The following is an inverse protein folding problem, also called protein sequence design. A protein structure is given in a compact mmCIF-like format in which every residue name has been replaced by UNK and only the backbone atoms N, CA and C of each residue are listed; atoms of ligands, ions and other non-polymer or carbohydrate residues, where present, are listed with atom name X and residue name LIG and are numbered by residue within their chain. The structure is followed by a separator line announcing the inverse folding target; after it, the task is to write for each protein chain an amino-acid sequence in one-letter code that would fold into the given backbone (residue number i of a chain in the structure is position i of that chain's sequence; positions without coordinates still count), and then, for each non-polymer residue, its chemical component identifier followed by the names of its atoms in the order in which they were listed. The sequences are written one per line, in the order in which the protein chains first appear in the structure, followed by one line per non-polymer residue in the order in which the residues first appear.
data_IF_600791090039
#
_entry.id   IF_600791090039
#
_cell.length_a   1.000
_cell.length_b   1.000
_cell.length_c   1.000
_cell.angle_alpha   90.00
_cell.angle_beta   90.00
_cell.angle_gamma   90.00
#
_symmetry.space_group_name_H-M   'P 1'
#
loop_
_entity.id
_entity.type
_entity.pdbx_description
1 polymer ?
#
# COMPACT_ATOMS: atom_id res chain seq x y z
N UNK A 1 5.62 27.92 -15.93
CA UNK A 1 6.93 27.25 -16.21
C UNK A 1 6.67 26.82 -17.39
N UNK A 2 7.44 27.23 -18.59
CA UNK A 2 7.47 26.57 -19.91
C UNK A 2 8.17 25.34 -19.69
N UNK A 3 8.00 24.74 -19.34
CA UNK A 3 8.70 23.25 -18.96
C UNK A 3 8.43 22.39 -20.46
N UNK A 4 8.75 21.80 -21.17
CA UNK A 4 8.48 20.95 -22.10
C UNK A 4 8.16 19.27 -21.23
N UNK A 5 7.12 18.50 -21.36
CA UNK A 5 6.51 17.40 -20.32
C UNK A 5 5.99 16.68 -21.74
N UNK A 6 6.71 15.46 -21.80
CA UNK A 6 6.75 14.23 -22.84
C UNK A 6 4.86 14.13 -22.39
N UNK A 7 4.48 13.50 -23.26
CA UNK A 7 2.47 13.22 -23.09
C UNK A 7 2.53 12.01 -22.34
N UNK A 8 3.98 11.04 -23.11
CA UNK A 8 3.92 9.64 -22.40
C UNK A 8 4.30 9.45 -20.59
N UNK A 9 4.99 10.56 -20.22
CA UNK A 9 5.49 10.86 -18.67
C UNK A 9 4.28 10.93 -18.15
N UNK A 10 3.68 12.15 -18.64
CA UNK A 10 2.22 12.56 -18.31
C UNK A 10 1.37 11.69 -18.07
N UNK A 11 1.06 10.72 -18.88
CA UNK A 11 0.37 9.69 -18.41
C UNK A 11 0.67 8.76 -17.58
N UNK A 12 1.78 8.47 -17.55
CA UNK A 12 2.42 7.36 -16.48
C UNK A 12 1.80 8.11 -15.17
N UNK A 13 2.28 9.47 -15.22
CA UNK A 13 2.09 10.79 -13.74
C UNK A 13 0.69 10.33 -13.65
N UNK A 14 -0.07 10.21 -14.20
CA UNK A 14 -1.68 10.67 -14.15
C UNK A 14 -2.27 9.35 -13.83
N UNK A 15 -2.00 7.93 -14.40
CA UNK A 15 -2.05 6.68 -13.81
C UNK A 15 -1.73 6.47 -12.33
N UNK A 16 -0.23 6.82 -12.13
CA UNK A 16 0.05 6.52 -10.51
C UNK A 16 -0.75 7.17 -10.05
N UNK A 17 -1.05 8.13 -10.26
CA UNK A 17 -1.48 9.65 -9.48
C UNK A 17 -3.39 9.41 -9.10
N UNK A 18 -3.72 8.12 -9.50
CA UNK A 18 -5.04 7.36 -9.02
C UNK A 18 -5.83 8.46 -8.64
N UNK A 19 -6.57 9.38 -9.84
CA UNK A 19 -7.32 10.69 -10.04
C UNK A 19 -6.83 11.59 -8.84
N UNK A 20 -5.46 11.27 -8.11
CA UNK A 20 -5.49 12.56 -7.26
C UNK A 20 -4.56 13.45 -7.92
N UNK A 21 -5.06 14.58 -8.04
CA UNK A 21 -4.73 15.77 -8.89
C UNK A 21 -2.69 16.72 -7.95
N UNK A 22 -3.21 16.85 -6.70
CA UNK A 22 -2.47 16.89 -5.82
C UNK A 22 -1.17 16.11 -6.26
N UNK A 23 -1.56 15.05 -6.00
CA UNK A 23 -0.22 13.53 -6.24
C UNK A 23 0.49 13.96 -7.24
N UNK A 24 -0.71 14.31 -8.15
CA UNK A 24 -0.01 13.99 -9.97
C UNK A 24 1.21 15.14 -9.78
N UNK A 25 0.54 16.50 -9.27
CA UNK A 25 1.79 17.31 -9.32
C UNK A 25 3.01 17.26 -8.61
N UNK A 26 2.83 16.66 -7.21
CA UNK A 26 3.81 16.87 -6.77
C UNK A 26 4.99 15.70 -7.74
N UNK A 27 4.08 14.02 -8.00
CA UNK A 27 5.10 13.77 -8.45
C UNK A 27 5.63 13.86 -9.45
N UNK A 28 5.41 15.27 -10.42
CA UNK A 28 5.53 15.93 -11.86
C UNK A 28 7.17 16.61 -11.33
N UNK A 29 6.55 17.40 -10.19
CA UNK A 29 7.91 18.25 -9.57
C UNK A 29 9.30 17.26 -9.00
N UNK A 30 8.93 16.50 -8.26
CA UNK A 30 10.02 15.25 -8.10
C UNK A 30 10.66 14.38 -9.22
N UNK A 31 9.84 14.32 -10.09
CA UNK A 31 10.53 14.03 -11.52
C UNK A 31 11.35 15.07 -11.76
N UNK A 32 10.90 16.35 -12.33
CA UNK A 32 11.68 17.17 -12.45
C UNK A 32 13.13 17.36 -11.85
N UNK A 33 13.48 17.22 -10.50
CA UNK A 33 14.36 17.48 -9.20
C UNK A 33 15.22 16.34 -9.32
N UNK A 34 14.60 15.00 -9.68
CA UNK A 34 14.84 13.57 -10.52
C UNK A 34 16.39 13.82 -11.86
N UNK A 35 15.57 14.48 -12.53
CA UNK A 35 16.25 14.40 -13.85
C UNK A 35 15.36 14.78 -14.52
N UNK A 36 16.16 16.13 -15.07
CA UNK A 36 15.64 17.19 -16.07
C UNK A 36 17.12 17.22 -17.43
N UNK A 37 16.23 17.57 -19.00
CA UNK A 37 15.65 17.41 -19.31
C UNK A 37 14.24 16.04 -18.77
N UNK A 38 12.95 16.17 -19.16
CA UNK A 38 12.24 15.28 -19.04
C UNK A 38 12.40 13.73 -19.86
N UNK A 39 12.56 12.68 -20.00
CA UNK A 39 12.64 11.80 -21.17
C UNK A 39 10.81 10.86 -20.92
N UNK A 40 10.81 10.63 -21.67
CA UNK A 40 9.78 9.47 -22.25
C UNK A 40 9.33 8.24 -20.97
N UNK A 41 10.94 7.45 -21.18
CA UNK A 41 11.14 6.59 -19.88
C UNK A 41 11.41 6.68 -18.82
N UNK A 42 11.63 8.55 -17.79
CA UNK A 42 11.53 8.52 -16.92
C UNK A 42 10.56 7.66 -15.90
N UNK A 43 11.30 6.90 -14.82
CA UNK A 43 10.83 6.43 -13.53
C UNK A 43 10.26 7.64 -13.00
N UNK A 44 8.82 7.76 -12.77
CA UNK A 44 8.24 7.92 -11.58
C UNK A 44 7.87 7.84 -10.55
N UNK A 45 8.64 8.54 -9.45
CA UNK A 45 9.03 8.40 -7.80
C UNK A 45 7.91 7.87 -7.12
N UNK A 46 7.41 6.84 -6.19
CA UNK A 46 6.56 6.61 -5.58
C UNK A 46 6.89 6.96 -4.41
N UNK A 47 5.57 7.62 -4.06
CA UNK A 47 6.16 7.85 -2.34
C UNK A 47 6.82 6.10 -1.30
N UNK A 48 7.23 6.85 -0.42
CA UNK A 48 8.33 5.88 0.25
C UNK A 48 7.52 5.19 1.34
N UNK A 49 6.34 5.88 1.48
CA UNK A 49 4.98 4.73 2.64
C UNK A 49 4.55 3.91 1.83
N UNK A 50 4.45 4.02 0.15
CA UNK A 50 3.96 3.00 -0.79
C UNK A 50 4.79 1.52 -0.92
N UNK A 51 5.96 1.98 -1.18
CA UNK A 51 7.30 1.33 -1.37
C UNK A 51 7.01 0.13 -0.37
N UNK A 52 6.97 0.90 0.83
CA UNK A 52 6.98 0.19 2.13
C UNK A 52 6.15 -1.07 2.92
N UNK A 53 4.86 -0.26 2.32
CA UNK A 53 3.46 -1.73 2.18
C UNK A 53 3.81 -2.55 1.64
N UNK A 54 4.33 -2.08 -0.19
CA UNK A 54 4.41 -2.91 -1.18
C UNK A 54 5.37 -4.33 -0.27
N UNK A 55 6.11 -3.63 0.26
CA UNK A 55 7.37 -4.75 1.01
C UNK A 55 6.94 -5.99 1.47
N UNK A 56 6.05 -4.85 2.81
CA UNK A 56 5.19 -5.28 4.06
C UNK A 56 4.31 -6.30 3.22
N UNK A 57 3.65 -6.37 2.56
CA UNK A 57 2.49 -7.14 1.78
C UNK A 57 3.46 -8.34 1.19
N UNK A 58 4.81 -8.32 0.62
CA UNK A 58 5.09 -9.06 0.49
C UNK A 58 5.62 -10.33 1.47
N UNK A 59 5.84 -9.25 2.45
CA UNK A 59 6.65 -10.42 3.44
C UNK A 59 5.61 -11.51 4.36
N UNK A 60 4.41 -10.80 4.36
CA UNK A 60 3.31 -11.12 4.66
C UNK A 60 2.80 -12.35 3.59
N UNK A 61 2.74 -12.83 2.29
CA UNK A 61 2.62 -13.43 1.18
C UNK A 61 3.64 -14.57 1.43
N UNK A 62 4.57 -14.15 1.81
CA UNK A 62 6.15 -15.19 1.92
C UNK A 62 5.93 -16.41 2.72
N UNK A 63 5.23 -16.02 3.89
CA UNK A 63 5.17 -16.40 5.04
C UNK A 63 4.10 -16.23 5.97
N UNK A 64 3.86 -17.26 6.66
CA UNK A 64 2.52 -17.34 7.55
C UNK A 64 2.71 -17.93 8.77
N UNK A 65 3.76 -17.48 9.77
CA UNK A 65 3.80 -17.98 10.83
C UNK A 65 3.95 -16.63 12.18
N UNK A 66 3.49 -17.12 13.13
CA UNK A 66 3.42 -16.04 14.20
C UNK A 66 4.59 -15.33 14.54
N UNK A 67 5.93 -15.86 14.05
CA UNK A 67 7.18 -14.74 14.54
C UNK A 67 7.28 -13.68 13.04
N UNK A 68 6.34 -14.43 11.97
CA UNK A 68 6.27 -13.41 10.68
C UNK A 68 5.79 -13.03 11.65
N UNK A 69 4.56 -12.61 11.32
CA UNK A 69 3.44 -11.58 11.91
C UNK A 69 4.06 -10.57 12.96
N UNK A 70 5.01 -11.22 13.88
CA UNK A 70 5.50 -10.02 14.96
C UNK A 70 6.63 -9.29 14.11
N UNK A 71 7.08 -9.36 13.06
CA UNK A 71 7.95 -8.96 12.16
C UNK A 71 7.26 -7.88 11.49
N UNK A 72 5.69 -8.23 10.63
CA UNK A 72 5.18 -7.30 10.39
C UNK A 72 4.21 -6.10 11.40
N UNK A 73 4.40 -6.71 12.49
CA UNK A 73 3.45 -5.96 13.25
C UNK A 73 4.64 -4.13 13.82
N UNK A 74 5.55 -5.18 13.80
CA UNK A 74 7.14 -3.47 14.05
C UNK A 74 7.07 -2.87 12.55
N UNK A 75 7.07 -3.29 11.35
CA UNK A 75 6.82 -2.46 9.99
C UNK A 75 5.60 -1.68 9.47
N UNK A 76 4.73 -2.19 10.58
CA UNK A 76 3.15 -1.76 10.76
C UNK A 76 2.87 -0.44 11.82
N UNK A 77 3.98 -0.71 12.84
CA UNK A 77 4.67 0.50 13.82
C UNK A 77 4.92 1.66 13.00
N UNK A 78 5.68 1.14 12.78
CA UNK A 78 6.95 2.16 11.62
C UNK A 78 6.37 3.21 11.31
N UNK A 79 4.73 2.47 10.00
CA UNK A 79 3.96 3.50 9.43
C UNK A 79 3.94 4.18 10.64
N UNK A 80 3.19 4.05 11.45
CA UNK A 80 2.17 4.50 12.46
C UNK A 80 2.90 5.70 13.34
N UNK A 81 4.31 5.39 13.65
CA UNK A 81 5.27 6.21 14.27
C UNK A 81 5.36 7.31 13.11
N UNK A 82 5.81 7.22 11.61
CA UNK A 82 6.15 7.87 10.54
C UNK A 82 4.73 9.08 10.38
N UNK A 83 3.48 8.67 11.44
CA UNK A 83 2.52 9.62 10.64
C UNK A 83 1.87 9.12 9.43
N UNK A 84 1.94 8.08 8.65
CA UNK A 84 0.87 7.68 7.65
C UNK A 84 -0.47 7.20 8.35
N UNK A 85 -1.19 7.92 7.83
CA UNK A 85 -3.17 7.76 8.51
C UNK A 85 -3.54 5.86 8.45
N UNK A 86 -3.92 5.69 9.99
CA UNK A 86 -3.80 3.98 9.40
C UNK A 86 -5.32 3.60 8.60
N UNK A 87 -6.01 4.37 8.13
CA UNK A 87 -6.91 4.32 7.01
C UNK A 87 -6.04 3.90 5.48
N UNK A 88 -5.17 4.86 5.14
CA UNK A 88 -4.61 4.70 4.26
C UNK A 88 -3.37 3.32 4.11
N UNK A 89 -3.21 3.23 5.28
CA UNK A 89 -2.25 1.51 5.74
C UNK A 89 -3.18 0.88 4.85
N UNK A 90 -4.65 0.38 5.50
CA UNK A 90 -5.20 -0.56 5.61
C UNK A 90 -5.74 -0.84 4.01
N UNK A 91 -5.84 0.28 3.40
CA UNK A 91 -6.04 0.20 1.48
C UNK A 91 -5.27 0.00 1.20
N UNK A 92 -4.37 0.55 1.26
CA UNK A 92 -2.47 0.04 0.38
C UNK A 92 -2.59 -1.50 0.87
N UNK A 93 -2.86 -1.98 2.06
CA UNK A 93 -2.41 -3.74 2.59
C UNK A 93 -3.23 -3.88 1.74
N UNK A 94 -4.44 -3.63 1.86
CA UNK A 94 -5.64 -4.76 1.15
C UNK A 94 -5.20 -4.98 -0.18
N UNK A 95 -4.92 -3.74 -1.09
CA UNK A 95 -4.95 -3.53 -2.34
C UNK A 95 -3.93 -4.07 -2.76
N UNK A 96 -2.85 -4.63 -2.16
CA UNK A 96 -1.40 -5.08 -2.00
C UNK A 96 -1.61 -6.58 -2.12
N UNK A 97 -2.80 -7.27 -0.99
CA UNK A 97 -2.80 -8.71 -0.75
C UNK A 97 -3.81 -9.09 -1.79
N UNK A 98 -4.98 -8.60 -1.63
CA UNK A 98 -6.05 -9.10 -3.10
C UNK A 98 -5.12 -9.52 -4.80
N UNK A 99 -4.23 -8.65 -4.51
CA UNK A 99 -3.28 -9.38 -6.36
C UNK A 99 -2.99 -10.51 -6.44
N UNK A 100 -2.77 -11.18 -5.40
CA UNK A 100 -2.37 -12.27 -4.97
C UNK A 100 -3.70 -13.14 -4.83
N UNK A 101 -4.65 -12.86 -4.46
CA UNK A 101 -5.58 -13.89 -4.45
C UNK A 101 -6.26 -14.54 -5.38
N UNK A 102 -7.05 -15.80 -5.09
CA UNK A 102 -8.35 -16.05 -5.60
C UNK A 102 -9.63 -15.33 -6.09
N UNK A 103 -10.32 -15.20 -6.86
CA UNK A 103 -11.53 -14.58 -6.81
C UNK A 103 -12.45 -14.83 -5.39
N UNK A 104 -12.33 -16.13 -5.21
CA UNK A 104 -13.28 -16.56 -3.41
C UNK A 104 -12.49 -16.11 -2.43
N UNK A 105 -11.10 -15.77 -2.46
CA UNK A 105 -10.54 -15.62 -0.87
C UNK A 105 -10.56 -13.72 -1.69
N UNK A 106 -10.48 -13.29 -2.34
CA UNK A 106 -10.78 -11.53 -2.67
C UNK A 106 -11.91 -11.39 -1.69
N UNK A 107 -13.27 -11.76 -2.06
CA UNK A 107 -14.21 -11.55 -1.20
C UNK A 107 -14.40 -11.60 0.28
N UNK A 108 -13.77 -12.39 0.91
CA UNK A 108 -13.50 -12.97 2.24
C UNK A 108 -12.41 -11.82 2.75
N UNK A 109 -11.57 -11.59 2.06
CA UNK A 109 -10.39 -10.72 2.66
C UNK A 109 -10.84 -9.04 2.35
N UNK A 110 -11.67 -8.57 1.46
CA UNK A 110 -11.92 -7.49 1.81
C UNK A 110 -13.40 -7.76 2.89
N UNK A 111 -14.28 -8.16 3.08
CA UNK A 111 -15.02 -8.15 3.94
C UNK A 111 -14.51 -8.54 5.45
N UNK A 112 -13.34 -9.14 5.59
CA UNK A 112 -12.62 -8.93 6.85
C UNK A 112 -11.99 -7.41 6.61
N UNK A 113 -11.34 -6.73 5.71
CA UNK A 113 -10.84 -5.58 5.94
C UNK A 113 -11.64 -4.61 6.27
N UNK A 114 -12.92 -4.61 5.77
CA UNK A 114 -13.83 -3.46 6.08
C UNK A 114 -13.98 -3.38 7.30
N UNK A 115 -14.30 -4.77 7.76
CA UNK A 115 -14.87 -5.26 9.40
C UNK A 115 -13.66 -4.88 10.38
N UNK A 116 -12.46 -4.94 9.78
CA UNK A 116 -11.08 -4.79 10.65
C UNK A 116 -10.90 -2.98 10.70
N UNK A 117 -11.39 -1.98 9.99
CA UNK A 117 -10.84 -0.50 9.51
C UNK A 117 -12.02 -0.30 10.07
N UNK A 118 -13.35 -0.53 10.16
CA UNK A 118 -14.61 -0.37 11.03
C UNK A 118 -14.28 -0.11 12.05
N UNK A 119 -13.74 -0.82 12.66
CA UNK A 119 -13.81 -1.37 14.01
C UNK A 119 -12.15 -0.06 14.73
N UNK A 120 -11.24 -0.33 13.87
CA UNK A 120 -10.48 1.05 13.53
C UNK A 120 -10.80 2.42 14.07
N UNK A 121 -11.81 2.52 13.47
CA UNK A 121 -12.65 3.90 13.15
C UNK A 121 -12.85 4.10 14.66
N UNK A 122 -13.94 2.83 15.55
CA UNK A 122 -14.36 2.73 16.75
C UNK A 122 -13.58 2.73 17.81
N UNK A 123 -12.50 2.42 17.55
CA UNK A 123 -11.34 2.30 18.58
C UNK A 123 -9.59 2.96 18.49
N UNK A 124 -9.44 2.85 20.07
CA UNK A 124 -8.09 4.30 20.18
C UNK A 124 -6.85 3.87 19.75
N UNK A 125 -6.33 2.17 19.82
CA UNK A 125 -5.34 1.58 19.22
C UNK A 125 -5.39 0.81 17.41
N UNK A 126 -5.11 2.01 16.85
CA UNK A 126 -4.73 1.08 15.41
C UNK A 126 -4.27 0.18 15.18
N UNK A 127 -2.96 -0.01 16.03
CA UNK A 127 -1.82 -1.27 15.64
C UNK A 127 -3.05 -2.55 15.54
N UNK A 128 -3.71 -2.31 16.80
CA UNK A 128 -4.45 -3.81 17.20
C UNK A 128 -5.52 -4.11 16.09
N UNK A 129 -5.98 -3.53 15.48
CA UNK A 129 -7.25 -3.56 14.20
C UNK A 129 -6.06 -4.16 12.87
N UNK A 130 -5.24 -3.28 12.97
CA UNK A 130 -3.58 -3.67 11.74
C UNK A 130 -3.68 -5.38 11.63
N UNK A 131 -3.29 -5.35 13.32
CA UNK A 131 -2.44 -6.54 13.46
C UNK A 131 -3.70 -7.87 13.37
N UNK A 132 -4.52 -7.52 13.72
CA UNK A 132 -5.67 -8.87 14.02
C UNK A 132 -6.39 -9.07 12.38
N UNK A 133 -5.87 -7.83 11.29
CA UNK A 133 -6.51 -7.81 10.01
C UNK A 133 -5.11 -9.02 9.37
N UNK A 134 -3.94 -8.42 9.95
CA UNK A 134 -2.91 -9.43 8.68
C UNK A 134 -2.99 -10.30 9.43
N UNK A 135 -3.21 -10.78 10.52
CA UNK A 135 -3.63 -12.43 11.13
C UNK A 135 -4.31 -12.86 10.94
N UNK A 136 -5.54 -12.52 10.37
CA UNK A 136 -6.83 -13.18 9.66
C UNK A 136 -6.33 -13.18 8.17
N UNK A 137 -5.92 -12.88 7.76
CA UNK A 137 -5.12 -12.83 6.16
C UNK A 137 -4.69 -14.14 6.45
N UNK A 138 -3.43 -14.14 7.22
CA UNK A 138 -2.24 -15.03 7.20
C UNK A 138 -2.92 -16.68 7.06
N UNK A 139 -3.98 -16.54 8.10
CA UNK A 139 -4.56 -17.71 7.99
C UNK A 139 -5.36 -18.34 7.42
N UNK A 140 -6.45 -17.09 6.70
CA UNK A 140 -7.02 -17.65 5.30
C UNK A 140 -6.05 -17.96 4.13
N UNK A 141 -4.47 -16.71 3.60
CA UNK A 141 -3.95 -17.82 2.89
C UNK A 141 -3.82 -18.82 3.18
N UNK A 142 -2.74 -19.32 4.61
CA UNK A 142 -2.15 -20.42 4.52
C UNK A 142 -3.20 -21.96 4.64
N UNK A 143 -4.19 -21.87 5.03
CA UNK A 143 -5.37 -22.63 4.83
C UNK A 143 -5.89 -23.07 3.23
N UNK A 144 -5.73 -22.00 2.24
CA UNK A 144 -5.68 -21.58 0.84
C UNK A 144 -4.41 -22.52 -0.02
N UNK A 145 -3.38 -22.30 1.12
CA UNK A 145 -2.03 -23.22 -0.10
C UNK A 145 -2.11 -24.75 0.33
N UNK A 146 -2.69 -24.79 1.39
CA UNK A 146 -2.70 -26.64 2.01
C UNK A 146 -4.20 -27.13 1.44
#
# INVERSE_FOLDING_TARGET
EGLSLPSELGLRIAKCADRNLRRALLMCEACKVQQYPFTSDQKVPEPDWQVYIRETAKMILSEQSPKKLGEVRQKLYELLIHGVPPDMIFAGMLRELVRNCDMAMKCQVASHAAKYEHRMRQGNKAIFHLEAFVAKFMAIYKKFME
#
